data_IF_249465615014
#
_entry.id   IF_249465615014
#
_cell.length_a   1.000
_cell.length_b   1.000
_cell.length_c   1.000
_cell.angle_alpha   90.00
_cell.angle_beta   90.00
_cell.angle_gamma   90.00
#
_symmetry.space_group_name_H-M   'P 1'
#
loop_
_entity.id
_entity.type
_entity.pdbx_description
1 polymer ?
#
# COMPACT_ATOMS: atom_id res chain seq x y z
N UNK A 1 20.36 26.48 -14.96
CA UNK A 1 19.58 24.97 -13.85
C UNK A 1 20.47 24.15 -14.26
N UNK A 2 20.72 23.44 -13.09
CA UNK A 2 22.06 22.50 -13.53
C UNK A 2 21.44 21.32 -13.79
N UNK A 3 21.25 20.44 -14.38
CA UNK A 3 20.90 19.21 -15.40
C UNK A 3 20.55 18.30 -14.27
N UNK A 4 21.24 18.27 -12.85
CA UNK A 4 21.10 17.29 -12.28
C UNK A 4 19.27 17.68 -11.23
N UNK A 5 18.32 19.03 -11.39
CA UNK A 5 17.20 19.10 -10.87
C UNK A 5 16.34 19.13 -11.59
N UNK A 6 16.62 18.66 -13.09
CA UNK A 6 15.45 18.54 -14.14
C UNK A 6 15.72 17.08 -14.08
N UNK A 7 16.12 16.15 -13.74
CA UNK A 7 16.55 14.87 -14.23
C UNK A 7 15.72 14.22 -12.50
N UNK A 8 15.65 15.17 -11.57
CA UNK A 8 15.15 14.40 -10.02
C UNK A 8 13.63 14.67 -10.50
N UNK A 9 13.49 16.02 -10.90
CA UNK A 9 11.95 16.10 -11.15
C UNK A 9 10.82 15.11 -12.04
N UNK A 10 11.77 14.91 -12.46
CA UNK A 10 11.21 14.14 -14.23
C UNK A 10 10.95 12.23 -13.11
N UNK A 11 11.97 11.94 -12.59
CA UNK A 11 11.78 10.41 -11.52
C UNK A 11 10.58 10.91 -10.96
N UNK A 12 10.25 12.32 -10.31
CA UNK A 12 8.79 12.27 -9.48
C UNK A 12 7.75 12.32 -9.95
N UNK A 13 7.71 12.81 -11.38
CA UNK A 13 6.82 13.37 -12.66
C UNK A 13 6.09 11.85 -12.67
N UNK A 14 7.15 11.07 -13.28
CA UNK A 14 6.87 9.49 -13.56
C UNK A 14 5.89 8.89 -12.87
N UNK A 15 6.26 8.50 -11.26
CA UNK A 15 5.99 8.21 -10.51
C UNK A 15 4.67 8.45 -10.14
N UNK A 16 4.55 9.81 -9.96
CA UNK A 16 2.49 11.09 -9.74
C UNK A 16 1.75 10.18 -10.98
N UNK A 17 2.54 10.27 -12.20
CA UNK A 17 1.82 9.81 -13.05
C UNK A 17 1.24 8.38 -13.49
N UNK A 18 2.09 7.59 -12.73
CA UNK A 18 1.86 6.06 -12.81
C UNK A 18 0.50 6.13 -11.56
N UNK A 19 0.48 6.87 -11.13
CA UNK A 19 -0.41 6.53 -9.78
C UNK A 19 -1.67 7.37 -10.09
N UNK A 20 -1.84 8.67 -10.88
CA UNK A 20 -3.05 8.78 -11.37
C UNK A 20 -3.59 8.40 -12.62
N UNK A 21 -2.78 7.39 -13.14
CA UNK A 21 -3.48 6.86 -14.63
C UNK A 21 -3.75 5.75 -14.50
N UNK A 22 -3.91 5.03 -13.20
CA UNK A 22 -4.05 3.51 -12.54
C UNK A 22 -5.42 3.66 -12.35
N UNK A 23 -6.27 2.12 -13.29
CA UNK A 23 -7.43 2.51 -13.64
C UNK A 23 -8.77 2.21 -12.16
N UNK A 24 -8.12 1.93 -11.24
CA UNK A 24 -8.61 2.17 -9.80
C UNK A 24 -9.40 3.48 -9.52
N UNK A 25 -8.63 4.94 -10.02
CA UNK A 25 -9.18 6.16 -9.45
C UNK A 25 -10.13 6.15 -10.29
N UNK A 26 -10.62 5.78 -11.78
CA UNK A 26 -11.59 5.91 -12.58
C UNK A 26 -12.84 5.61 -12.11
N UNK A 27 -13.54 4.52 -11.42
CA UNK A 27 -14.22 3.61 -10.87
C UNK A 27 -13.93 3.35 -9.59
N UNK A 28 -13.95 3.91 -8.54
CA UNK A 28 -13.13 3.36 -7.26
C UNK A 28 -14.57 2.68 -7.10
N UNK A 29 -15.52 2.33 -6.71
CA UNK A 29 -16.77 1.81 -6.30
C UNK A 29 -17.00 0.11 -7.11
N UNK A 30 -16.83 0.35 -8.30
CA UNK A 30 -16.55 -0.55 -8.98
C UNK A 30 -15.11 -1.42 -9.08
N UNK A 31 -14.10 -0.65 -8.57
CA UNK A 31 -13.26 -1.49 -8.74
C UNK A 31 -12.91 -2.34 -7.50
N UNK A 32 -12.74 -1.68 -6.16
CA UNK A 32 -12.61 -2.13 -4.95
C UNK A 32 -14.04 -3.19 -4.47
N UNK A 33 -15.07 -3.41 -5.33
CA UNK A 33 -15.83 -4.47 -4.79
C UNK A 33 -15.73 -5.47 -4.45
N UNK A 34 -14.47 -6.19 -4.47
CA UNK A 34 -14.23 -7.60 -3.83
C UNK A 34 -13.70 -7.46 -2.52
N UNK A 35 -14.91 -8.51 -1.88
CA UNK A 35 -14.78 -8.83 -0.19
C UNK A 35 -13.55 -7.92 0.70
N UNK A 36 -11.97 -8.72 -0.08
CA UNK A 36 -11.05 -8.60 0.87
C UNK A 36 -10.02 -6.44 0.15
N UNK A 37 -10.87 -6.47 -0.74
CA UNK A 37 -10.92 -4.76 -1.17
C UNK A 37 -11.27 -3.79 -0.73
N UNK A 38 -10.79 -2.54 -0.86
CA UNK A 38 -11.58 -1.82 -0.18
C UNK A 38 -10.97 -0.38 -0.31
N UNK A 39 -11.24 0.82 -0.74
CA UNK A 39 -10.91 2.06 -0.39
C UNK A 39 -11.55 2.95 0.68
N UNK A 40 -11.02 3.16 1.67
CA UNK A 40 -11.81 4.02 3.27
C UNK A 40 -10.67 5.14 3.61
N UNK A 41 -12.12 6.52 3.01
CA UNK A 41 -11.30 8.17 3.58
C UNK A 41 -11.53 7.84 5.41
N UNK A 42 -10.25 8.69 5.94
CA UNK A 42 -10.32 8.53 7.63
C UNK A 42 -10.77 10.14 7.44
N UNK A 43 -11.96 10.47 8.49
CA UNK A 43 -12.49 11.58 8.56
C UNK A 43 -12.47 11.87 10.48
N UNK A 44 -12.41 13.33 10.77
CA UNK A 44 -12.27 13.74 12.06
C UNK A 44 -13.13 15.17 12.03
N UNK A 45 -14.69 14.52 12.08
CA UNK A 45 -15.34 15.62 12.43
C UNK A 45 -15.75 15.55 10.43
N UNK A 46 -15.50 16.98 10.08
CA UNK A 46 -15.79 17.11 8.55
C UNK A 46 -14.69 17.57 8.40
N UNK A 47 -13.39 16.82 8.45
CA UNK A 47 -11.66 16.89 8.40
C UNK A 47 -11.76 16.20 7.74
N UNK A 48 -11.24 15.70 6.48
CA UNK A 48 -10.17 15.10 5.47
C UNK A 48 -8.67 14.76 6.41
N UNK A 49 -8.48 13.48 7.14
CA UNK A 49 -7.47 13.04 7.74
C UNK A 49 -6.38 12.29 7.21
N UNK A 50 -7.20 11.49 6.29
CA UNK A 50 -6.10 10.38 5.55
C UNK A 50 -6.84 9.20 4.37
N UNK A 51 -6.40 8.85 3.96
CA UNK A 51 -6.95 7.41 2.81
C UNK A 51 -6.07 6.15 2.69
N UNK A 52 -6.74 4.98 2.61
CA UNK A 52 -5.76 3.54 2.18
C UNK A 52 -6.94 2.69 1.46
N UNK A 53 -6.07 2.14 0.61
CA UNK A 53 -6.70 1.28 -0.31
C UNK A 53 -6.17 0.02 -0.38
N UNK A 54 -6.80 -1.35 -0.72
CA UNK A 54 -6.24 -2.72 -0.62
C UNK A 54 -7.02 -3.13 -1.69
N UNK A 55 -5.95 -3.60 -2.90
CA UNK A 55 -6.99 -4.14 -3.93
C UNK A 55 -6.49 -5.50 -3.70
N UNK A 56 -7.41 -6.36 -3.99
CA UNK A 56 -7.51 -7.82 -3.94
C UNK A 56 -8.02 -7.97 -5.48
N UNK A 57 -8.36 -7.95 -6.53
CA UNK A 57 -8.48 -7.71 -7.71
C UNK A 57 -7.85 -9.02 -8.62
N UNK A 58 -6.48 -8.60 -8.76
CA UNK A 58 -5.89 -9.85 -9.00
C UNK A 58 -5.85 -11.19 -8.33
N UNK A 59 -6.73 -11.67 -7.76
CA UNK A 59 -6.77 -12.80 -7.00
C UNK A 59 -8.04 -13.23 -8.26
N UNK A 60 -8.73 -12.31 -8.49
CA UNK A 60 -10.16 -13.04 -9.38
C UNK A 60 -9.01 -13.61 -11.11
N UNK A 61 -7.95 -12.47 -11.27
CA UNK A 61 -7.63 -12.74 -12.59
C UNK A 61 -6.42 -14.41 -12.74
N UNK A 62 -6.24 -14.49 -11.71
CA UNK A 62 -5.14 -15.74 -11.43
C UNK A 62 -5.63 -16.92 -11.38
N UNK A 63 -7.01 -17.04 -11.23
CA UNK A 63 -7.53 -18.45 -11.20
C UNK A 63 -7.88 -19.45 -12.48
N UNK A 64 -7.42 -18.62 -13.24
CA UNK A 64 -7.68 -18.96 -14.56
C UNK A 64 -6.01 -19.41 -15.50
N UNK A 65 -5.21 -18.82 -14.46
CA UNK A 65 -3.08 -19.63 -14.66
C UNK A 65 -3.21 -20.72 -13.93
N UNK A 66 -2.86 -21.97 -14.56
CA UNK A 66 -2.26 -23.00 -13.03
C UNK A 66 -1.31 -23.14 -12.31
N UNK A 67 -0.99 -21.88 -12.40
CA UNK A 67 0.33 -21.51 -11.68
C UNK A 67 -0.02 -21.81 -9.76
N UNK A 68 -0.25 -22.88 -9.55
CA UNK A 68 -0.97 -23.25 -8.01
C UNK A 68 0.35 -23.15 -6.86
N UNK A 69 1.31 -22.38 -7.39
CA UNK A 69 2.46 -22.29 -6.49
C UNK A 69 2.17 -20.86 -5.72
N UNK A 70 1.71 -19.88 -6.37
CA UNK A 70 1.89 -18.50 -5.58
C UNK A 70 1.21 -18.13 -4.74
N UNK A 71 1.20 -16.99 -3.76
CA UNK A 71 0.62 -16.83 -2.89
C UNK A 71 -0.41 -15.89 -2.77
N UNK A 72 -1.70 -16.12 -2.52
CA UNK A 72 -2.95 -15.14 -2.90
C UNK A 72 -2.39 -13.79 -2.25
N UNK A 73 -2.49 -12.96 -2.92
CA UNK A 73 -2.21 -11.33 -2.38
C UNK A 73 -2.77 -10.61 -3.32
N UNK A 74 -2.98 -9.59 -1.85
CA UNK A 74 -3.31 -8.09 -1.86
C UNK A 74 -2.25 -6.78 -2.41
N UNK A 75 -2.82 -6.12 -2.97
CA UNK A 75 -1.72 -5.02 -2.96
C UNK A 75 -2.44 -3.56 -2.01
N UNK A 76 -1.60 -3.19 -1.52
CA UNK A 76 -1.62 -1.51 -0.97
C UNK A 76 -1.57 -0.71 -1.76
N UNK A 77 -2.78 -0.24 -2.49
CA UNK A 77 -2.25 0.98 -3.63
C UNK A 77 -1.91 2.24 -3.14
N UNK A 78 -2.84 2.88 -2.39
CA UNK A 78 -2.74 4.00 -1.67
C UNK A 78 -3.01 4.04 -0.41
N UNK A 79 -1.83 5.31 -0.19
CA UNK A 79 -1.75 5.43 1.76
C UNK A 79 -1.72 6.54 2.24
N UNK A 80 -1.84 7.41 2.85
CA UNK A 80 -1.76 9.12 2.83
C UNK A 80 -2.52 9.27 4.38
N UNK A 81 -1.45 9.44 5.00
CA UNK A 81 -2.22 10.63 6.08
C UNK A 81 -1.50 12.43 6.15
N UNK A 82 -2.71 13.39 6.53
CA UNK A 82 -2.47 14.59 6.29
C UNK A 82 -1.48 14.77 7.74
N UNK A 83 -0.21 15.72 7.52
CA UNK A 83 0.73 16.04 8.67
C UNK A 83 0.31 16.15 9.65
N UNK A 84 -0.93 17.51 10.27
CA UNK A 84 -0.99 17.24 11.72
C UNK A 84 -1.64 16.23 12.10
N UNK A 85 -2.11 15.03 11.54
CA UNK A 85 -3.08 13.94 12.32
C UNK A 85 -1.52 12.65 12.44
N UNK A 86 -0.58 13.07 11.94
CA UNK A 86 0.43 11.53 11.83
C UNK A 86 1.58 11.94 13.18
N UNK A 87 1.49 12.58 13.88
CA UNK A 87 1.84 13.01 15.47
C UNK A 87 1.15 12.07 16.34
N UNK A 88 -0.34 11.48 16.16
CA UNK A 88 -1.14 10.98 16.12
C UNK A 88 -1.18 9.86 16.51
N UNK A 89 -0.58 9.02 14.93
CA UNK A 89 -0.56 7.74 14.80
C UNK A 89 -1.74 7.56 14.08
N UNK A 90 -2.31 7.97 13.46
CA UNK A 90 -3.47 7.86 12.66
C UNK A 90 -2.86 7.04 11.68
N UNK A 91 -1.82 7.18 10.94
CA UNK A 91 -1.55 5.90 9.88
C UNK A 91 -0.91 4.68 10.77
N UNK A 92 -0.90 4.58 11.92
CA UNK A 92 -1.19 2.69 12.16
C UNK A 92 -3.01 2.57 12.84
N UNK A 93 -3.57 3.35 13.14
CA UNK A 93 -5.00 2.98 13.36
C UNK A 93 -5.64 2.75 11.75
N UNK A 94 -4.84 3.28 10.61
CA UNK A 94 -5.87 3.40 9.51
C UNK A 94 -5.24 2.18 8.57
N UNK A 95 -4.08 1.65 8.73
CA UNK A 95 -3.02 0.83 8.38
C UNK A 95 -3.63 -0.52 8.96
N UNK A 96 -4.11 -0.92 10.19
CA UNK A 96 -4.20 -1.61 10.17
C UNK A 96 -5.96 -2.40 10.65
N UNK A 97 -6.66 -1.49 10.45
CA UNK A 97 -8.09 -1.48 9.72
C UNK A 97 -8.00 -1.92 8.77
N UNK A 98 -7.34 -1.69 7.95
CA UNK A 98 -7.48 -1.88 6.61
C UNK A 98 -7.08 -3.74 6.36
N UNK A 99 -5.53 -4.26 6.79
CA UNK A 99 -5.01 -4.81 7.07
C UNK A 99 -5.98 -6.35 7.42
N UNK A 100 -6.61 -5.70 8.54
CA UNK A 100 -7.67 -6.24 9.25
C UNK A 100 -9.07 -6.74 8.52
N UNK A 101 -9.10 -5.72 8.20
CA UNK A 101 -10.61 -6.17 7.21
C UNK A 101 -10.26 -7.24 5.99
N UNK A 102 -8.72 -6.82 5.10
CA UNK A 102 -8.61 -7.59 4.06
C UNK A 102 -8.46 -9.26 4.37
N UNK A 103 -7.84 -9.89 5.56
CA UNK A 103 -7.53 -10.86 5.85
C UNK A 103 -8.69 -11.53 7.12
N UNK A 104 -9.69 -10.77 7.36
CA UNK A 104 -10.72 -11.19 7.55
C UNK A 104 -11.70 -11.56 6.60
N UNK A 105 -12.34 -10.85 5.97
CA UNK A 105 -13.03 -10.64 4.71
C UNK A 105 -12.50 -11.79 3.85
N UNK A 106 -11.70 -12.34 3.35
CA UNK A 106 -11.23 -13.38 2.46
C UNK A 106 -10.05 -14.73 3.25
N UNK A 107 -10.56 -15.41 3.70
CA UNK A 107 -10.07 -16.68 4.42
C UNK A 107 -8.52 -17.03 3.77
N UNK A 108 -8.82 -16.99 2.47
CA UNK A 108 -7.97 -17.75 1.12
C UNK A 108 -6.53 -16.44 0.61
N UNK A 109 -6.64 -15.11 1.46
CA UNK A 109 -5.89 -14.20 1.08
C UNK A 109 -4.97 -14.78 2.03
N UNK A 110 -3.58 -14.92 1.46
CA UNK A 110 -2.26 -15.33 2.10
C UNK A 110 -1.19 -14.15 2.81
N UNK A 111 -1.28 -12.89 1.96
CA UNK A 111 -0.47 -11.93 1.87
C UNK A 111 -0.47 -10.89 1.27
N UNK A 112 0.04 -9.23 1.94
CA UNK A 112 -0.64 -8.43 1.71
C UNK A 112 1.03 -7.34 1.12
N UNK A 113 0.91 -7.40 0.13
CA UNK A 113 1.96 -6.57 -0.56
C UNK A 113 1.96 -4.54 -0.33
N UNK A 114 2.79 -4.13 0.00
CA UNK A 114 2.87 -2.72 -0.20
C UNK A 114 4.27 -2.05 -0.43
N UNK A 115 4.03 -0.50 -1.43
CA UNK A 115 5.38 -0.09 -1.97
C UNK A 115 6.51 0.39 -0.62
N UNK A 116 7.48 0.23 -0.56
CA UNK A 116 8.40 0.90 0.25
C UNK A 116 8.99 1.88 -0.62
N UNK A 117 9.22 3.16 0.31
CA UNK A 117 9.99 4.16 0.08
C UNK A 117 10.39 5.23 1.28
N UNK A 118 11.39 4.86 1.02
CA UNK A 118 12.95 6.37 1.87
C UNK A 118 12.33 7.33 1.69
N UNK A 119 11.19 7.86 0.82
CA UNK A 119 10.95 9.38 0.73
C UNK A 119 9.75 9.53 1.64
N UNK A 120 9.01 8.56 2.05
CA UNK A 120 8.05 9.00 3.26
C UNK A 120 8.20 7.78 4.32
N UNK A 121 9.46 8.43 5.05
CA UNK A 121 9.28 8.06 5.97
C UNK A 121 8.22 7.17 7.22
N UNK A 122 7.16 8.26 7.63
CA UNK A 122 6.02 7.53 8.12
C UNK A 122 5.70 6.69 7.75
N UNK A 123 5.14 6.63 6.64
CA UNK A 123 5.09 5.33 6.06
C UNK A 123 5.32 4.38 6.15
N UNK A 124 6.71 4.12 5.82
CA UNK A 124 7.86 2.96 5.94
C UNK A 124 7.68 2.51 7.44
N UNK A 125 8.17 3.38 7.94
CA UNK A 125 8.10 3.34 9.72
C UNK A 125 6.81 2.76 10.15
N UNK A 126 5.34 2.91 9.69
CA UNK A 126 4.06 2.51 9.99
C UNK A 126 4.21 0.95 9.56
N UNK A 127 4.59 0.81 7.89
CA UNK A 127 4.57 -0.98 7.75
C UNK A 127 5.46 -1.63 8.14
N UNK A 128 6.53 -1.25 8.86
CA UNK A 128 7.46 -2.04 9.80
C UNK A 128 7.00 -2.37 11.16
N UNK A 129 6.15 -1.45 11.76
CA UNK A 129 5.66 -1.37 12.99
C UNK A 129 4.50 -1.97 13.06
N UNK A 130 3.35 -2.91 11.55
CA UNK A 130 2.71 -3.87 11.67
C UNK A 130 3.40 -4.68 11.32
N UNK A 131 4.31 -5.21 11.15
CA UNK A 131 4.77 -6.24 10.85
C UNK A 131 5.15 -6.53 9.41
N UNK A 132 5.21 -5.65 8.37
CA UNK A 132 5.76 -5.91 6.79
C UNK A 132 7.24 -6.14 6.94
N UNK A 133 7.93 -6.77 6.09
CA UNK A 133 8.96 -7.34 5.76
C UNK A 133 9.27 -6.51 4.20
N UNK A 134 10.65 -6.46 4.13
CA UNK A 134 11.58 -6.20 2.89
C UNK A 134 11.40 -7.28 2.28
N UNK A 135 10.90 -7.48 1.11
CA UNK A 135 10.97 -8.35 0.27
C UNK A 135 12.22 -7.99 -1.21
N UNK A 136 12.07 -7.44 -1.79
CA UNK A 136 13.15 -7.12 -2.69
C UNK A 136 12.94 -5.61 -3.18
N UNK A 137 14.02 -4.81 -3.57
CA UNK A 137 14.35 -3.56 -3.87
C UNK A 137 14.06 -3.33 -6.04
N UNK A 138 13.11 -2.36 -5.96
CA UNK A 138 12.26 -2.64 -7.77
C UNK A 138 13.07 -1.70 -8.03
N UNK A 139 13.44 -0.62 -7.89
CA UNK A 139 14.18 0.83 -8.56
C UNK A 139 14.73 1.60 -7.91
N UNK A 140 15.78 2.40 -8.78
CA UNK A 140 16.40 3.33 -7.82
C UNK A 140 16.07 4.72 -8.34
N UNK A 141 15.60 5.65 -7.51
CA UNK A 141 15.40 7.21 -7.97
C UNK A 141 16.15 8.18 -7.61
N UNK A 142 16.06 9.21 -8.38
CA UNK A 142 16.59 10.60 -8.07
C UNK A 142 18.00 10.61 -7.82
N UNK A 143 18.68 11.40 -7.80
CA UNK A 143 20.39 11.45 -7.84
C UNK A 143 20.60 10.71 -6.79
N UNK A 144 20.21 10.81 -5.39
CA UNK A 144 20.36 10.22 -4.60
C UNK A 144 20.57 8.94 -4.38
N UNK A 145 19.99 7.97 -5.92
CA UNK A 145 19.72 6.72 -6.54
C UNK A 145 19.13 5.85 -4.75
N UNK A 146 18.29 6.94 -4.65
CA UNK A 146 16.93 5.96 -3.10
C UNK A 146 16.04 4.85 -3.78
N UNK A 147 16.13 3.76 -2.81
CA UNK A 147 16.11 2.57 -3.28
C UNK A 147 14.39 2.46 -3.09
N UNK A 148 13.39 2.44 -3.85
CA UNK A 148 12.27 1.65 -3.80
C UNK A 148 12.33 0.07 -3.76
N UNK A 149 11.09 -0.24 -3.40
CA UNK A 149 11.22 -1.73 -2.77
C UNK A 149 9.39 -2.04 -2.62
N UNK A 150 9.56 -3.41 -2.29
CA UNK A 150 7.99 -3.67 -1.83
C UNK A 150 8.25 -4.56 -0.55
N UNK A 151 7.15 -4.31 0.55
CA UNK A 151 7.15 -4.87 1.62
C UNK A 151 6.09 -5.52 1.49
N UNK A 152 6.51 -7.11 2.54
CA UNK A 152 4.90 -8.17 2.33
C UNK A 152 4.70 -8.45 4.20
N UNK A 153 3.36 -8.67 4.04
CA UNK A 153 2.80 -9.29 5.54
C UNK A 153 2.08 -10.19 5.13
N UNK A 154 2.60 -11.40 5.72
CA UNK A 154 1.72 -12.29 6.01
C UNK A 154 1.05 -12.84 6.91
N UNK A 155 -0.20 -13.49 5.89
CA UNK A 155 -1.53 -14.33 7.22
C UNK A 155 -1.03 -14.29 8.38
N UNK A 156 0.42 -15.26 8.38
CA UNK A 156 0.38 -15.82 10.06
C UNK A 156 1.37 -15.12 10.85
N UNK A 157 1.98 -13.70 10.14
CA UNK A 157 2.32 -13.17 11.25
C UNK A 157 1.18 -12.19 12.11
N UNK A 158 0.03 -11.57 10.43
CA UNK A 158 -0.58 -10.88 11.21
C UNK A 158 -1.75 -11.85 12.55
N UNK A 159 -1.71 -12.96 12.31
CA UNK A 159 -2.23 -13.94 13.23
C UNK A 159 -1.68 -13.88 14.36
N UNK A 160 -0.38 -13.88 14.62
CA UNK A 160 0.40 -13.81 15.96
C UNK A 160 0.21 -12.60 16.07
N UNK A 161 0.00 -11.24 15.53
CA UNK A 161 0.04 -9.92 16.20
C UNK A 161 -1.05 -9.90 16.54
N UNK A 162 -2.26 -10.39 16.27
CA UNK A 162 -3.55 -10.13 17.19
C UNK A 162 -3.64 -11.30 18.18
N UNK A 163 -2.87 -12.15 18.77
CA UNK A 163 -3.01 -12.83 20.20
C UNK A 163 -2.00 -12.75 20.82
N UNK A 164 -0.34 -11.63 20.49
CA UNK A 164 0.11 -11.26 21.12
C UNK A 164 -0.73 -9.89 22.02
#
# INVERSE_FOLDING_TARGET
>A
MPKSYRFNRQDFEELTQEVLQHPDLRDIPGYYRDPASGFWILESGDKYVGLIAIDSTQLAKDDSKEDKKAPKTAVLRHFHVEEPYRKVKAQDDLLKFAIDHAFKSDPKLERIEAKDSPLIPYLRDCLRAQGFELDHHTKQVGLRKWKLGVRYLERERWTKNQNA
#
